data_IF_584976483891
#
_entry.id   IF_584976483891
#
_cell.length_a   1.000
_cell.length_b   1.000
_cell.length_c   1.000
_cell.angle_alpha   90.00
_cell.angle_beta   90.00
_cell.angle_gamma   90.00
#
_symmetry.space_group_name_H-M   'P 1'
#
loop_
_entity.id
_entity.type
_entity.pdbx_description
1 polymer ?
#
# COMPACT_ATOMS: atom_id res chain seq x y z
N UNK A 1 5.72 73.93 38.50
CA UNK A 1 4.31 73.18 37.93
C UNK A 1 5.02 72.79 36.63
N UNK A 2 5.45 71.54 36.81
CA UNK A 2 4.94 70.49 35.60
C UNK A 2 5.35 69.20 35.21
N UNK A 3 6.36 68.74 37.01
CA UNK A 3 6.92 67.63 36.57
C UNK A 3 6.21 65.81 37.11
N UNK A 4 5.07 66.32 37.25
CA UNK A 4 3.83 64.91 37.42
C UNK A 4 3.36 64.02 36.45
N UNK A 5 3.34 65.20 35.37
CA UNK A 5 2.42 65.31 34.38
C UNK A 5 2.72 64.07 33.16
N UNK A 6 4.31 64.13 32.93
CA UNK A 6 4.75 63.49 31.82
C UNK A 6 5.62 61.99 31.94
N UNK A 7 5.47 61.63 33.66
CA UNK A 7 5.18 60.26 34.03
C UNK A 7 4.38 59.73 33.84
N UNK A 8 3.12 59.50 34.16
CA UNK A 8 1.92 58.89 33.61
C UNK A 8 1.63 58.83 32.41
N UNK A 9 1.71 59.86 31.53
CA UNK A 9 1.72 59.79 29.91
C UNK A 9 2.74 58.27 29.42
N UNK A 10 3.48 58.82 29.94
CA UNK A 10 4.75 57.53 29.49
C UNK A 10 4.52 56.09 30.16
N UNK A 11 3.76 55.97 31.46
CA UNK A 11 3.23 54.84 32.03
C UNK A 11 2.50 53.98 31.00
N UNK A 12 1.29 54.94 30.86
CA UNK A 12 0.00 54.56 30.29
C UNK A 12 0.36 54.11 28.16
N UNK A 13 1.55 54.49 27.57
CA UNK A 13 2.07 53.93 26.63
C UNK A 13 3.03 52.93 26.78
N UNK A 14 3.55 52.28 27.97
CA UNK A 14 4.22 51.50 27.87
C UNK A 14 3.10 50.01 27.92
N UNK A 15 2.06 50.41 28.60
CA UNK A 15 1.30 49.22 29.06
C UNK A 15 0.43 49.21 27.85
N UNK A 16 -0.11 50.41 26.90
CA UNK A 16 -0.58 50.28 25.70
C UNK A 16 0.02 49.35 24.72
N UNK A 17 1.07 49.21 24.74
CA UNK A 17 2.60 48.99 23.88
C UNK A 17 2.49 47.38 24.43
N UNK A 18 2.15 46.92 25.38
CA UNK A 18 2.01 45.55 26.40
C UNK A 18 0.72 44.55 25.81
N UNK A 19 -0.42 45.46 25.74
CA UNK A 19 -1.99 45.31 25.60
C UNK A 19 -1.98 44.78 24.14
N UNK A 20 -1.40 45.87 22.95
CA UNK A 20 -1.39 45.53 21.69
C UNK A 20 0.01 44.19 21.18
N UNK A 21 0.90 44.28 22.06
CA UNK A 21 1.44 42.95 21.63
C UNK A 21 0.88 41.39 21.96
N UNK A 22 -0.03 41.73 23.01
CA UNK A 22 -0.69 40.04 23.54
C UNK A 22 -1.87 39.99 22.59
N UNK A 23 -2.67 40.76 22.51
CA UNK A 23 -3.38 40.67 21.01
C UNK A 23 -2.95 40.24 19.77
N UNK A 24 -1.70 40.79 19.25
CA UNK A 24 -1.07 40.01 18.26
C UNK A 24 -0.90 38.49 18.40
N UNK A 25 -0.11 38.23 19.41
CA UNK A 25 0.06 37.09 20.25
C UNK A 25 -0.85 36.37 19.59
N UNK A 26 -2.78 36.95 19.97
CA UNK A 26 -3.19 35.43 20.50
C UNK A 26 -4.45 35.84 18.95
N UNK A 27 -3.60 36.38 17.99
CA UNK A 27 -4.22 35.67 16.84
C UNK A 27 -3.89 34.54 16.00
N UNK A 28 -2.40 34.62 15.67
CA UNK A 28 -1.50 33.36 15.69
C UNK A 28 -2.12 32.14 16.40
N UNK A 29 -2.76 31.62 17.46
CA UNK A 29 -3.47 30.92 17.81
C UNK A 29 -4.53 30.25 16.95
N UNK A 30 -5.24 31.07 16.28
CA UNK A 30 -6.69 30.51 15.75
C UNK A 30 -6.36 30.20 14.58
N UNK A 31 -4.58 29.73 13.93
CA UNK A 31 -4.66 29.28 12.94
C UNK A 31 -4.37 27.73 12.93
N UNK A 32 -3.73 27.64 13.99
CA UNK A 32 -3.89 25.95 14.38
C UNK A 32 -5.15 24.94 14.34
N UNK A 33 -6.35 25.55 15.11
CA UNK A 33 -7.65 24.90 15.03
C UNK A 33 -7.80 24.64 13.71
N UNK A 34 -7.76 25.46 12.93
CA UNK A 34 -8.55 25.08 11.21
C UNK A 34 -7.90 23.72 10.85
N UNK A 35 -6.44 24.24 10.75
CA UNK A 35 -6.08 22.86 10.20
C UNK A 35 -6.31 21.25 10.89
N UNK A 36 -6.34 21.32 12.16
CA UNK A 36 -6.81 19.82 13.21
C UNK A 36 -8.57 20.00 12.35
N UNK A 37 -9.05 21.03 12.74
CA UNK A 37 -10.48 20.45 11.93
C UNK A 37 -10.54 19.90 10.93
N UNK A 38 -9.57 20.30 9.64
CA UNK A 38 -9.84 19.80 8.63
C UNK A 38 -9.28 18.23 8.34
N UNK A 39 -8.46 18.37 9.16
CA UNK A 39 -7.44 17.36 8.96
C UNK A 39 -8.64 16.06 10.16
N UNK A 40 -9.34 16.44 10.73
CA UNK A 40 -10.74 15.12 11.76
C UNK A 40 -11.56 15.24 10.38
N UNK A 41 -11.97 15.94 9.59
CA UNK A 41 -13.04 15.46 8.56
C UNK A 41 -12.55 14.81 7.39
N UNK A 42 -11.36 14.73 7.15
CA UNK A 42 -10.73 13.35 6.25
C UNK A 42 -10.10 12.23 6.47
N UNK A 43 -11.51 11.68 6.31
CA UNK A 43 -11.25 10.21 6.49
C UNK A 43 -9.94 9.25 6.43
N UNK A 44 -9.27 9.55 5.09
CA UNK A 44 -7.76 9.35 4.66
C UNK A 44 -7.10 9.90 5.75
N UNK A 45 -7.07 11.02 6.44
CA UNK A 45 -6.39 11.11 7.86
C UNK A 45 -6.01 10.25 8.81
N UNK A 46 -7.64 9.99 8.96
CA UNK A 46 -8.32 8.96 9.96
C UNK A 46 -8.03 7.85 10.66
N UNK A 47 -7.70 7.18 8.90
CA UNK A 47 -7.47 5.98 8.62
C UNK A 47 -6.83 5.68 7.30
N UNK A 48 -5.26 6.36 7.64
CA UNK A 48 -4.05 6.09 6.57
C UNK A 48 -3.89 4.61 5.82
N UNK A 49 -3.85 4.71 4.97
CA UNK A 49 -3.03 3.37 3.86
C UNK A 49 -1.92 3.35 4.54
N UNK A 50 -1.08 2.09 5.25
CA UNK A 50 0.20 2.12 5.45
C UNK A 50 0.88 0.88 4.42
N UNK A 51 1.76 1.73 3.69
CA UNK A 51 2.04 0.79 2.51
C UNK A 51 3.90 0.46 3.40
N UNK A 52 4.14 -0.70 3.28
CA UNK A 52 5.23 -1.80 4.12
C UNK A 52 6.08 -3.10 3.49
N UNK A 53 6.98 -3.12 3.23
CA UNK A 53 8.13 -3.96 2.75
C UNK A 53 7.61 -5.54 3.44
N UNK A 54 6.68 -6.57 3.25
CA UNK A 54 6.55 -7.63 4.04
C UNK A 54 7.30 -8.88 2.75
N UNK A 55 7.83 -9.70 3.69
CA UNK A 55 8.26 -10.83 2.94
C UNK A 55 6.74 -11.85 2.39
N UNK A 56 6.83 -12.38 1.66
CA UNK A 56 6.18 -13.09 0.70
C UNK A 56 7.09 -14.26 0.52
N UNK A 57 6.60 -15.64 0.79
CA UNK A 57 7.35 -16.54 1.88
C UNK A 57 6.42 -17.66 0.61
N UNK A 58 7.28 -18.93 -0.19
CA UNK A 58 7.02 -20.54 -0.49
C UNK A 58 7.28 -21.16 -0.08
N UNK A 59 6.87 -21.93 1.15
CA UNK A 59 7.87 -22.88 1.92
C UNK A 59 7.44 -24.44 0.87
N UNK A 60 8.91 -25.23 0.33
CA UNK A 60 8.71 -26.46 -0.29
C UNK A 60 9.43 -27.57 0.96
N UNK A 61 7.40 -28.37 0.60
CA UNK A 61 8.19 -29.45 1.90
C UNK A 61 9.18 -30.56 1.15
N UNK A 62 10.04 -30.71 1.79
CA UNK A 62 11.43 -31.89 1.00
C UNK A 62 11.45 -33.42 1.71
N UNK A 63 10.84 -34.08 1.12
CA UNK A 63 11.08 -35.67 1.91
C UNK A 63 12.36 -35.72 2.16
N UNK A 64 13.23 -36.76 2.74
CA UNK A 64 14.24 -37.06 2.80
C UNK A 64 14.97 -38.18 1.63
N UNK A 65 14.08 -38.89 0.88
CA UNK A 65 14.43 -39.91 0.07
C UNK A 65 14.18 -39.07 -1.25
N UNK A 66 13.79 -37.79 -1.17
CA UNK A 66 13.67 -36.74 -2.60
C UNK A 66 15.05 -36.51 -3.09
N UNK A 67 15.25 -36.84 -3.95
CA UNK A 67 16.47 -36.14 -5.88
C UNK A 67 16.34 -35.56 -6.15
N UNK A 68 15.06 -35.39 -6.93
CA UNK A 68 14.83 -34.03 -7.93
C UNK A 68 13.43 -34.02 -7.68
N UNK A 69 13.12 -32.54 -7.95
CA UNK A 69 11.90 -31.48 -7.92
C UNK A 69 10.98 -32.31 -9.10
N UNK A 70 9.64 -32.65 -9.02
CA UNK A 70 9.13 -33.26 -9.89
C UNK A 70 7.97 -31.85 -10.78
N UNK A 71 8.02 -32.17 -12.17
CA UNK A 71 7.33 -30.88 -12.87
C UNK A 71 6.61 -29.99 -12.52
N UNK A 72 5.33 -30.15 -11.38
CA UNK A 72 4.52 -29.26 -10.94
C UNK A 72 5.08 -28.55 -9.87
N UNK A 73 5.97 -28.74 -9.54
CA UNK A 73 7.16 -28.16 -7.91
C UNK A 73 7.42 -26.96 -8.74
N UNK A 74 8.15 -27.27 -9.91
CA UNK A 74 9.12 -26.56 -10.45
C UNK A 74 8.24 -25.57 -11.30
N UNK A 75 6.94 -25.88 -11.81
CA UNK A 75 6.21 -24.97 -12.27
C UNK A 75 5.61 -23.70 -11.23
N UNK A 76 5.37 -24.31 -9.98
CA UNK A 76 4.94 -23.52 -9.03
C UNK A 76 6.38 -22.66 -8.62
N UNK A 77 7.28 -22.37 -8.54
CA UNK A 77 8.89 -22.15 -8.53
C UNK A 77 8.64 -21.05 -9.15
N UNK A 78 8.78 -21.64 -10.66
CA UNK A 78 8.99 -20.62 -11.66
C UNK A 78 7.56 -19.26 -11.94
N UNK A 79 6.38 -19.81 -11.67
CA UNK A 79 5.62 -18.61 -10.79
C UNK A 79 5.57 -17.83 -9.59
N UNK A 80 6.40 -18.21 -8.33
CA UNK A 80 6.64 -17.56 -7.66
C UNK A 80 7.93 -16.35 -8.45
N UNK A 81 8.87 -16.69 -9.18
CA UNK A 81 9.79 -16.51 -9.67
C UNK A 81 9.22 -15.04 -10.90
N UNK A 82 8.51 -15.43 -11.54
CA UNK A 82 7.34 -14.52 -11.88
C UNK A 82 6.50 -13.51 -11.22
N UNK A 83 5.83 -13.87 -9.87
CA UNK A 83 5.38 -13.04 -9.20
C UNK A 83 6.18 -12.19 -8.23
N UNK A 84 7.35 -12.48 -8.18
CA UNK A 84 8.53 -11.96 -7.37
C UNK A 84 9.08 -10.32 -8.24
N UNK A 85 9.25 -10.60 -9.56
CA UNK A 85 9.47 -9.74 -10.80
C UNK A 85 8.56 -8.95 -10.63
N UNK A 86 6.86 -8.81 -10.60
CA UNK A 86 6.12 -8.28 -11.37
C UNK A 86 5.51 -7.39 -9.77
N UNK A 87 5.13 -8.16 -8.62
CA UNK A 87 5.06 -7.67 -7.44
C UNK A 87 6.14 -7.17 -6.38
N UNK A 88 7.43 -7.20 -6.38
CA UNK A 88 8.26 -7.49 -5.81
C UNK A 88 9.36 -6.79 -6.16
N UNK A 89 10.60 -7.26 -5.81
CA UNK A 89 11.80 -6.15 -6.10
C UNK A 89 12.16 -7.19 -7.23
N UNK A 90 11.99 -8.10 -7.60
CA UNK A 90 12.59 -8.81 -8.72
C UNK A 90 13.99 -10.07 -8.22
N UNK A 91 14.24 -10.21 -6.78
CA UNK A 91 14.73 -10.85 -6.27
C UNK A 91 14.26 -11.89 -5.39
N UNK A 92 14.77 -13.21 -5.50
CA UNK A 92 14.41 -14.35 -4.51
C UNK A 92 15.51 -14.76 -3.50
N UNK A 93 15.33 -14.57 -2.54
CA UNK A 93 16.10 -15.29 -1.09
C UNK A 93 15.52 -16.93 -1.22
N UNK A 94 16.47 -18.08 -1.52
CA UNK A 94 16.55 -19.80 -0.78
C UNK A 94 16.57 -19.42 0.14
N UNK A 95 16.09 -20.03 1.52
CA UNK A 95 16.37 -20.47 3.01
C UNK A 95 16.50 -22.09 2.88
N UNK A 96 17.35 -22.41 3.03
CA UNK A 96 17.99 -23.83 3.31
C UNK A 96 18.01 -24.18 4.66
N UNK A 97 17.53 -25.19 5.11
CA UNK A 97 17.91 -26.31 6.23
C UNK A 97 18.88 -26.60 6.43
N UNK A 98 19.57 -26.47 7.95
CA UNK A 98 20.93 -27.39 8.18
C UNK A 98 20.21 -27.94 9.19
N UNK A 99 21.39 -29.16 9.55
CA UNK A 99 21.07 -29.71 10.74
C UNK A 99 19.58 -30.42 10.87
N UNK A 100 18.39 -30.77 10.02
CA UNK A 100 17.69 -31.61 9.73
C UNK A 100 17.62 -32.92 9.13
N UNK A 101 16.70 -33.73 9.63
CA UNK A 101 16.88 -35.36 8.81
C UNK A 101 16.93 -35.45 7.40
N UNK A 102 16.50 -34.18 7.22
CA UNK A 102 16.33 -34.76 5.24
C UNK A 102 17.50 -33.13 4.66
N UNK A 103 18.67 -33.27 5.00
CA UNK A 103 19.44 -32.20 5.04
C UNK A 103 20.20 -32.64 3.49
N UNK A 104 20.38 -34.03 3.31
CA UNK A 104 21.21 -34.46 2.19
C UNK A 104 19.70 -34.11 1.00
N UNK A 105 19.08 -34.85 1.00
CA UNK A 105 17.94 -34.30 -0.15
C UNK A 105 17.64 -32.97 -0.37
N UNK A 106 17.54 -31.56 0.44
CA UNK A 106 17.89 -30.50 0.60
C UNK A 106 18.44 -29.68 -0.32
N UNK A 107 19.70 -30.31 0.03
CA UNK A 107 21.42 -29.87 -0.85
C UNK A 107 20.95 -30.76 -2.13
N UNK A 108 20.41 -32.19 -2.77
CA UNK A 108 20.38 -32.44 -3.93
C UNK A 108 19.22 -31.47 -4.67
N UNK A 109 18.22 -31.54 -4.18
CA UNK A 109 17.50 -30.48 -5.07
C UNK A 109 17.46 -28.80 -4.60
N UNK A 110 18.43 -28.67 -4.25
CA UNK A 110 18.53 -27.01 -4.31
C UNK A 110 18.87 -26.70 -5.93
N UNK A 111 19.87 -26.73 -7.14
CA UNK A 111 20.39 -26.64 -7.98
C UNK A 111 19.23 -26.57 -8.58
N UNK A 112 18.01 -27.58 -8.62
CA UNK A 112 16.67 -27.72 -9.58
C UNK A 112 15.80 -26.58 -9.45
N UNK A 113 15.87 -26.00 -8.05
CA UNK A 113 14.94 -24.99 -7.05
C UNK A 113 15.80 -23.58 -8.21
N UNK A 114 16.64 -23.61 -8.24
CA UNK A 114 17.55 -22.42 -9.12
C UNK A 114 17.06 -22.39 -10.58
N UNK A 115 17.50 -23.69 -11.17
CA UNK A 115 17.30 -23.58 -12.64
C UNK A 115 15.57 -23.25 -12.45
N UNK A 116 14.79 -23.69 -11.53
CA UNK A 116 13.71 -23.49 -12.34
C UNK A 116 13.03 -21.89 -11.95
N UNK A 117 13.58 -21.25 -11.14
CA UNK A 117 13.61 -19.55 -10.66
C UNK A 117 14.02 -18.51 -12.13
N UNK A 118 15.09 -19.52 -12.82
CA UNK A 118 15.99 -19.03 -13.68
C UNK A 118 14.89 -19.14 -14.94
N UNK A 119 14.05 -20.49 -14.72
CA UNK A 119 12.78 -20.40 -15.96
C UNK A 119 12.04 -19.14 -15.64
N UNK A 120 11.79 -19.25 -14.56
CA UNK A 120 10.30 -17.78 -14.04
C UNK A 120 11.08 -16.52 -14.53
N UNK A 121 12.72 -16.67 -15.08
CA UNK A 121 12.98 -15.41 -15.65
C UNK A 121 13.91 -14.88 -14.80
N UNK A 122 14.61 -15.44 -13.72
CA UNK A 122 15.30 -14.36 -12.88
C UNK A 122 16.65 -14.42 -13.10
N UNK A 123 17.58 -13.47 -13.02
CA UNK A 123 19.32 -13.80 -13.42
C UNK A 123 19.75 -14.30 -12.17
N UNK A 124 21.05 -14.71 -12.53
CA UNK A 124 21.84 -15.28 -11.41
C UNK A 124 21.98 -14.63 -10.11
N UNK A 125 22.26 -13.21 -10.49
CA UNK A 125 22.30 -12.31 -9.04
C UNK A 125 21.22 -11.68 -8.53
N UNK A 126 20.07 -12.24 -9.39
CA UNK A 126 18.73 -11.87 -7.96
C UNK A 126 18.56 -13.09 -7.67
N UNK A 127 19.33 -14.47 -7.39
CA UNK A 127 19.37 -15.46 -6.93
C UNK A 127 20.05 -15.69 -5.17
N UNK A 128 19.69 -15.25 -3.90
CA UNK A 128 20.49 -15.71 -3.07
C UNK A 128 20.32 -16.68 -2.56
N UNK A 129 21.06 -17.46 -1.86
CA UNK A 129 21.30 -18.33 -1.10
C UNK A 129 21.46 -18.30 0.55
N UNK A 130 20.63 -18.51 1.63
CA UNK A 130 21.34 -18.52 2.98
C UNK A 130 20.54 -20.08 3.50
N UNK A 131 21.01 -20.23 4.88
CA UNK A 131 21.31 -21.27 5.39
C UNK A 131 20.46 -20.68 6.87
N UNK A 132 19.17 -21.62 7.43
CA UNK A 132 18.73 -21.30 8.65
C UNK A 132 19.16 -22.68 9.27
N UNK A 133 19.13 -22.65 10.88
CA UNK A 133 19.64 -23.82 11.34
C UNK A 133 17.60 -24.68 12.06
N UNK A 134 17.98 -25.90 11.82
CA UNK A 134 16.52 -26.36 12.47
C UNK A 134 16.87 -26.65 13.76
N UNK A 135 16.02 -26.30 14.90
CA UNK A 135 16.09 -27.01 15.97
C UNK A 135 15.68 -28.45 16.22
N UNK A 136 15.23 -29.09 16.08
CA UNK A 136 15.00 -30.44 15.90
C UNK A 136 15.73 -31.06 14.66
N UNK A 137 16.63 -31.73 14.62
CA UNK A 137 17.36 -32.68 14.04
C UNK A 137 16.60 -34.03 13.28
N UNK A 138 15.61 -34.59 14.01
CA UNK A 138 14.84 -35.23 13.43
C UNK A 138 13.34 -34.74 12.55
N UNK A 139 13.40 -33.76 12.48
CA UNK A 139 12.25 -33.09 11.65
C UNK A 139 13.05 -33.02 10.22
N UNK A 140 11.93 -32.99 9.24
CA UNK A 140 12.20 -32.93 8.03
C UNK A 140 11.91 -31.40 7.51
N UNK A 141 12.28 -30.43 7.41
CA UNK A 141 12.53 -28.89 7.18
C UNK A 141 12.36 -28.70 6.05
N UNK A 142 11.60 -27.27 5.99
CA UNK A 142 10.70 -27.28 4.57
C UNK A 142 12.28 -26.22 3.74
N UNK A 143 12.40 -26.48 2.51
CA UNK A 143 12.91 -25.13 1.90
C UNK A 143 11.98 -23.98 1.94
N UNK A 144 12.67 -22.92 1.95
CA UNK A 144 11.38 -21.33 2.03
C UNK A 144 12.42 -20.44 1.14
N UNK A 145 11.52 -20.01 0.06
CA UNK A 145 11.55 -19.24 -0.90
C UNK A 145 10.79 -17.95 -0.29
N UNK A 146 11.57 -16.93 -0.58
CA UNK A 146 11.05 -15.60 -0.01
C UNK A 146 11.67 -14.19 -1.00
N UNK A 147 10.66 -13.62 -1.35
CA UNK A 147 11.00 -12.30 -1.59
C UNK A 147 10.36 -11.36 -0.99
N UNK A 148 10.50 -9.72 -1.26
CA UNK A 148 10.20 -8.50 -0.31
C UNK A 148 9.00 -8.22 -1.20
N UNK A 149 7.82 -7.60 -0.98
CA UNK A 149 6.77 -7.46 -1.52
C UNK A 149 6.20 -6.25 -1.00
N UNK A 150 5.83 -4.91 -1.67
CA UNK A 150 4.75 -4.33 -0.86
C UNK A 150 3.71 -4.68 -0.82
N UNK A 151 2.87 -4.03 0.63
CA UNK A 151 1.87 -4.59 0.88
C UNK A 151 1.17 -2.82 1.65
N UNK A 152 0.03 -2.79 1.18
CA UNK A 152 -0.74 -1.84 1.75
C UNK A 152 -1.70 -2.27 2.42
N UNK A 153 -2.18 -1.77 3.87
CA UNK A 153 -2.98 -2.30 4.97
C UNK A 153 -3.33 -0.66 5.62
N UNK A 154 -4.77 -0.67 5.85
CA UNK A 154 -5.20 0.02 6.66
C UNK A 154 -5.96 -0.38 7.81
N UNK A 155 -5.56 0.54 8.89
CA UNK A 155 -5.99 0.07 10.82
C UNK A 155 -6.97 -0.66 10.44
N UNK A 156 -7.06 -1.31 11.72
CA UNK A 156 -8.88 -1.68 11.92
C UNK A 156 -10.04 -0.83 12.47
N UNK A 157 -11.20 -0.78 12.03
CA UNK A 157 -11.76 -0.30 11.66
C UNK A 157 -12.80 -0.20 13.11
N UNK A 158 -12.27 -0.83 14.13
CA UNK A 158 -12.86 -0.66 15.23
C UNK A 158 -14.74 -1.32 15.18
N UNK A 159 -15.00 -1.55 15.83
CA UNK A 159 -16.65 -1.50 15.92
C UNK A 159 -17.30 -0.61 15.58
N UNK A 160 -18.50 -1.54 15.67
CA UNK A 160 -19.47 -0.11 14.54
C UNK A 160 -20.05 0.58 15.38
N UNK A 161 -20.64 1.94 14.93
CA UNK A 161 -21.26 2.77 16.05
C UNK A 161 -22.51 2.53 16.38
N UNK A 162 -23.41 2.33 17.78
CA UNK A 162 -23.99 2.17 17.98
C UNK A 162 -25.55 2.80 17.49
N UNK A 163 -25.05 4.17 16.93
CA UNK A 163 -25.85 4.95 16.06
C UNK A 163 -25.25 5.71 14.68
N UNK A 164 -25.89 5.06 13.85
CA UNK A 164 -24.76 5.45 12.63
C UNK A 164 -25.28 6.57 11.72
N UNK A 165 -26.58 7.23 12.42
CA UNK A 165 -27.03 8.72 11.91
C UNK A 165 -27.03 10.23 12.74
N UNK A 166 -25.85 9.53 13.58
CA UNK A 166 -25.86 10.64 14.81
C UNK A 166 -26.78 11.14 15.52
N UNK A 167 -27.46 11.91 16.68
CA UNK A 167 -28.30 12.28 17.00
C UNK A 167 -29.02 13.26 15.83
N UNK A 168 -30.63 13.63 16.05
CA UNK A 168 -31.38 14.36 15.18
C UNK A 168 -30.67 15.38 15.49
N UNK A 169 -30.23 15.99 14.17
CA UNK A 169 -29.32 17.67 13.86
C UNK A 169 -27.93 17.05 14.30
N UNK A 170 -27.19 16.23 14.78
CA UNK A 170 -25.73 16.12 14.82
C UNK A 170 -25.33 15.76 12.59
N UNK A 171 -24.71 16.80 12.17
CA UNK A 171 -24.18 16.32 10.70
C UNK A 171 -22.51 15.98 10.95
N UNK A 172 -22.47 15.13 12.01
CA UNK A 172 -20.88 14.55 12.05
C UNK A 172 -20.71 13.25 11.74
N UNK A 173 -19.18 12.85 11.38
CA UNK A 173 -19.13 11.49 10.62
C UNK A 173 -18.98 11.00 12.16
N UNK A 174 -19.13 9.47 12.10
CA UNK A 174 -18.62 9.33 12.98
C UNK A 174 -17.98 8.21 12.57
N UNK A 175 -16.74 7.78 14.22
CA UNK A 175 -15.48 7.50 14.51
C UNK A 175 -14.62 6.71 13.38
N UNK A 176 -15.21 5.47 13.24
CA UNK A 176 -14.97 5.03 11.52
C UNK A 176 -15.44 5.00 10.16
N UNK A 177 -15.99 6.07 10.26
CA UNK A 177 -16.51 6.52 8.36
C UNK A 177 -15.27 6.57 7.82
N UNK A 178 -15.25 5.98 6.69
CA UNK A 178 -13.88 6.25 5.33
C UNK A 178 -13.49 5.00 5.56
N UNK A 179 -13.06 4.42 6.78
CA UNK A 179 -12.28 3.08 7.13
C UNK A 179 -12.31 2.26 6.47
N UNK A 180 -13.58 1.83 6.02
CA UNK A 180 -13.80 0.24 5.38
C UNK A 180 -13.73 0.60 3.58
N UNK A 181 -13.30 1.79 3.20
CA UNK A 181 -13.44 2.58 2.01
C UNK A 181 -11.67 2.07 1.97
N UNK A 182 -10.75 2.71 3.02
CA UNK A 182 -9.43 2.72 2.88
C UNK A 182 -8.92 1.33 3.01
N UNK A 183 -9.62 -0.10 3.74
CA UNK A 183 -9.37 -1.50 3.64
C UNK A 183 -9.46 -1.53 2.12
N UNK A 184 -11.15 -1.62 1.91
CA UNK A 184 -11.14 -2.05 0.63
C UNK A 184 -10.24 -1.49 -0.38
N UNK A 185 -9.38 -0.01 -0.46
CA UNK A 185 -8.41 1.00 -1.39
C UNK A 185 -7.51 -0.60 -1.20
N UNK A 186 -6.75 -0.20 0.17
CA UNK A 186 -5.81 -1.13 0.13
C UNK A 186 -5.49 -2.71 -0.03
N UNK A 187 -6.87 -3.21 0.10
CA UNK A 187 -6.76 -4.75 -0.54
C UNK A 187 -7.14 -4.54 -1.94
N UNK A 188 -7.67 -4.32 -2.79
CA UNK A 188 -7.72 -4.18 -4.19
C UNK A 188 -6.74 -3.46 -5.17
N UNK A 189 -5.24 -2.71 -4.43
CA UNK A 189 -4.35 -2.24 -5.47
C UNK A 189 -3.40 -2.94 -5.69
N UNK A 190 -3.24 -2.88 -7.14
CA UNK A 190 -2.62 -4.55 -7.36
C UNK A 190 -1.12 -4.03 -7.18
N UNK A 191 -0.65 -3.17 -6.94
CA UNK A 191 0.86 -1.98 -6.78
C UNK A 191 0.47 -1.28 -5.84
N UNK A 192 0.95 -1.52 -4.48
CA UNK A 192 1.01 -0.57 -3.43
C UNK A 192 1.36 0.34 -3.81
N UNK A 193 2.78 0.23 -4.01
CA UNK A 193 3.83 1.56 -4.90
C UNK A 193 3.48 2.83 -4.95
N UNK A 194 2.04 2.13 -6.32
CA UNK A 194 1.33 3.19 -6.65
C UNK A 194 0.68 4.56 -6.10
N UNK A 195 0.32 4.08 -4.19
CA UNK A 195 -0.48 4.52 -3.73
C UNK A 195 0.77 5.76 -3.07
N UNK A 196 2.19 5.43 -2.97
CA UNK A 196 2.97 6.38 -2.76
C UNK A 196 3.63 7.48 -4.11
N UNK A 197 4.34 6.15 -5.05
CA UNK A 197 4.54 7.52 -6.46
C UNK A 197 3.93 6.92 -7.77
N UNK A 198 3.07 7.58 -8.28
CA UNK A 198 2.10 6.86 -9.04
C UNK A 198 2.62 6.91 -10.58
N UNK A 199 2.79 5.84 -10.87
CA UNK A 199 3.28 5.47 -12.76
C UNK A 199 2.51 6.33 -13.15
N UNK A 200 3.50 6.21 -14.35
CA UNK A 200 3.50 7.69 -15.83
C UNK A 200 1.99 6.64 -16.33
N UNK A 201 0.95 7.92 -16.52
CA UNK A 201 0.23 7.06 -17.36
C UNK A 201 0.41 6.59 -18.69
N UNK A 202 -0.30 5.63 -19.05
CA UNK A 202 -0.13 4.99 -20.79
C UNK A 202 -0.54 6.16 -21.63
N UNK A 203 0.13 6.68 -22.61
CA UNK A 203 -0.62 7.58 -23.64
C UNK A 203 -1.81 7.16 -24.11
N UNK A 204 -2.70 8.12 -24.33
CA UNK A 204 -3.54 8.06 -24.89
C UNK A 204 -3.69 7.88 -26.58
N UNK A 205 -4.34 7.13 -27.00
CA UNK A 205 -4.26 6.68 -28.84
C UNK A 205 -4.84 7.63 -29.06
N UNK A 206 -3.59 8.30 -30.13
CA UNK A 206 -3.81 9.33 -30.83
C UNK A 206 -4.33 9.34 -32.17
N UNK A 207 -4.73 8.26 -32.27
CA UNK A 207 -5.65 8.08 -33.76
C UNK A 207 -6.44 7.77 -33.05
N UNK A 208 -7.03 7.14 -32.11
CA UNK A 208 -8.98 7.43 -31.45
C UNK A 208 -9.18 8.69 -31.29
N UNK A 209 -8.17 9.40 -30.59
CA UNK A 209 -8.69 11.03 -30.54
C UNK A 209 -8.37 11.48 -31.86
N UNK A 210 -7.96 11.89 -32.56
CA UNK A 210 -8.15 12.51 -33.44
C UNK A 210 -9.59 12.10 -33.96
N UNK A 211 -9.81 11.11 -34.45
CA UNK A 211 -11.44 9.89 -34.91
C UNK A 211 -12.41 10.74 -34.13
N UNK A 212 -12.17 11.22 -32.64
CA UNK A 212 -13.52 11.33 -31.95
C UNK A 212 -13.56 12.80 -31.90
N UNK A 213 -12.28 13.60 -32.20
CA UNK A 213 -12.28 14.73 -32.43
C UNK A 213 -12.96 15.89 -33.55
N UNK A 214 -12.37 14.94 -34.35
CA UNK A 214 -13.06 14.86 -36.22
C UNK A 214 -14.97 14.69 -35.83
N UNK A 215 -15.16 13.66 -35.63
CA UNK A 215 -16.80 13.57 -35.20
C UNK A 215 -16.99 14.78 -34.64
N UNK A 216 -16.52 15.29 -33.55
CA UNK A 216 -17.27 16.25 -32.41
C UNK A 216 -16.91 17.57 -33.46
N UNK A 217 -16.03 17.91 -33.92
CA UNK A 217 -16.01 18.90 -34.96
C UNK A 217 -16.99 19.32 -35.92
N UNK A 218 -17.62 18.27 -36.46
CA UNK A 218 -18.58 17.91 -37.70
C UNK A 218 -20.27 17.08 -36.76
N UNK A 219 -20.24 17.85 -35.55
CA UNK A 219 -21.42 17.59 -35.19
C UNK A 219 -21.99 16.25 -34.91
N UNK A 220 -21.23 15.10 -35.47
CA UNK A 220 -21.28 13.35 -34.96
C UNK A 220 -21.41 13.01 -33.35
N UNK A 221 -21.85 11.77 -33.62
CA UNK A 221 -22.06 11.46 -32.48
C UNK A 221 -20.75 10.72 -32.22
N UNK A 222 -19.89 10.91 -30.93
CA UNK A 222 -18.60 10.10 -30.86
C UNK A 222 -19.16 9.00 -29.50
N UNK A 223 -20.15 8.53 -29.32
CA UNK A 223 -20.40 7.57 -28.31
C UNK A 223 -20.47 6.20 -29.15
N UNK A 224 -20.20 5.18 -28.49
CA UNK A 224 -20.37 3.60 -29.47
C UNK A 224 -21.83 3.96 -29.68
N UNK A 225 -21.94 3.17 -30.82
CA UNK A 225 -23.64 3.03 -30.65
C UNK A 225 -23.59 1.04 -29.88
N UNK A 226 -24.54 1.28 -28.91
CA UNK A 226 -24.44 -0.11 -28.10
C UNK A 226 -25.25 -1.19 -28.92
N UNK A 227 -25.10 -2.24 -29.69
CA UNK A 227 -25.54 -3.12 -30.32
C UNK A 227 -27.03 -3.79 -29.39
N UNK A 228 -27.99 -3.80 -29.63
CA UNK A 228 -29.15 -4.10 -29.00
C UNK A 228 -28.68 -5.80 -28.84
N UNK A 229 -28.88 -6.32 -27.83
CA UNK A 229 -28.56 -7.81 -27.87
C UNK A 229 -27.43 -8.18 -27.03
N UNK A 230 -26.53 -7.82 -26.65
CA UNK A 230 -24.75 -8.08 -26.39
C UNK A 230 -24.58 -7.53 -24.85
N UNK A 231 -25.80 -7.00 -24.42
CA UNK A 231 -26.24 -6.91 -22.65
C UNK A 231 -26.23 -8.15 -21.93
N UNK A 232 -25.82 -8.64 -20.73
CA UNK A 232 -26.34 -9.73 -20.21
C UNK A 232 -27.50 -9.56 -19.92
N UNK A 233 -28.48 -10.45 -20.21
CA UNK A 233 -29.90 -10.88 -19.73
C UNK A 233 -30.21 -10.62 -18.10
N UNK A 234 -30.30 -9.85 -17.43
CA UNK A 234 -30.88 -10.02 -16.46
C UNK A 234 -32.08 -11.06 -16.42
N UNK A 235 -31.75 -11.95 -16.01
CA UNK A 235 -32.60 -13.41 -15.21
C UNK A 235 -33.62 -13.01 -14.36
N UNK A 236 -34.57 -12.41 -14.86
CA UNK A 236 -35.56 -12.02 -13.69
C UNK A 236 -36.07 -13.14 -12.79
#
# INVERSE_FOLDING_TARGET
MNSKNTIRVAKASKSALVFLGCLMAAACAKQQTDSQMLASHDYRLRHPIVVTEEPETLDLPIGRNTRNLYGPIEGTISAFAVESRNKGNGAVEILVPSGGANEAAVHAVTPDIRQALHRGGLGRSQISTRTYSVQDASADAPIRLSYAKMKATAGECGAWPKNIGGGIGENTEYENFGCASQSNLAAIVDNPSDLLTPRASTPSDQNRRAVVIEKYRKGEVTASEYIEGVGAEIAD
#
